data_IF_355435549901
#
_entry.id   IF_355435549901
#
_cell.length_a   1.000
_cell.length_b   1.000
_cell.length_c   1.000
_cell.angle_alpha   90.00
_cell.angle_beta   90.00
_cell.angle_gamma   90.00
#
_symmetry.space_group_name_H-M   'P 1'
#
loop_
_entity.id
_entity.type
_entity.pdbx_description
1 polymer ?
#
# COMPACT_ATOMS: atom_id res chain seq x y z
N UNK A 1 -6.42 -1.85 -20.40
CA UNK A 1 -4.45 -1.49 -20.70
C UNK A 1 -3.95 -3.23 -21.52
N UNK A 2 -2.73 -2.53 -22.08
CA UNK A 2 -2.27 -4.28 -22.73
C UNK A 2 -1.14 -4.55 -21.59
N UNK A 3 -0.90 -5.87 -21.44
CA UNK A 3 0.33 -6.50 -20.54
C UNK A 3 1.74 -5.52 -20.69
N UNK A 4 2.60 -5.33 -19.77
CA UNK A 4 3.65 -4.58 -19.98
C UNK A 4 4.24 -3.85 -18.78
N UNK A 5 5.37 -2.96 -18.92
CA UNK A 5 5.93 -2.16 -18.08
C UNK A 5 5.41 -0.49 -18.49
N UNK A 6 4.83 0.03 -17.50
CA UNK A 6 4.78 1.54 -17.72
C UNK A 6 4.95 2.41 -16.47
N UNK A 7 5.32 3.90 -16.74
CA UNK A 7 6.37 4.32 -15.90
C UNK A 7 5.44 5.67 -15.62
N UNK A 8 4.63 6.06 -16.76
CA UNK A 8 3.81 7.00 -16.46
C UNK A 8 2.49 7.03 -15.99
N UNK A 9 2.13 6.26 -15.31
CA UNK A 9 0.68 6.28 -15.29
C UNK A 9 0.78 6.90 -13.53
N UNK A 10 -0.11 7.61 -13.82
CA UNK A 10 -0.51 8.67 -12.20
C UNK A 10 -1.48 7.78 -11.33
N UNK A 11 -1.30 8.15 -9.98
CA UNK A 11 -1.87 7.29 -9.06
C UNK A 11 -3.17 6.97 -9.18
N UNK A 12 -3.99 8.25 -9.98
CA UNK A 12 -5.61 8.39 -10.03
C UNK A 12 -5.69 7.08 -11.21
N UNK A 13 -4.90 7.15 -12.63
CA UNK A 13 -4.98 6.32 -13.37
C UNK A 13 -5.01 4.91 -13.00
N UNK A 14 -3.96 4.78 -12.65
CA UNK A 14 -3.60 3.29 -11.82
C UNK A 14 -4.66 2.77 -11.12
N UNK A 15 -5.39 3.54 -10.32
CA UNK A 15 -6.21 3.29 -9.27
C UNK A 15 -7.79 2.79 -10.14
N UNK A 16 -8.33 4.24 -11.14
CA UNK A 16 -9.15 4.11 -11.64
C UNK A 16 -9.46 3.14 -12.88
N UNK A 17 -7.66 2.78 -13.46
CA UNK A 17 -8.11 1.61 -14.46
C UNK A 17 -8.03 -0.14 -14.72
N UNK A 18 -7.57 -0.30 -15.69
CA UNK A 18 -7.96 -2.46 -16.00
C UNK A 18 -7.06 -2.81 -15.25
N UNK A 19 -7.44 -4.61 -14.66
CA UNK A 19 -6.74 -4.95 -14.40
C UNK A 19 -6.68 -5.06 -12.53
N UNK A 20 -7.08 -6.42 -12.20
CA UNK A 20 -7.03 -6.61 -10.99
C UNK A 20 -5.95 -6.25 -10.10
N UNK A 21 -6.14 -6.05 -8.97
CA UNK A 21 -4.85 -5.38 -8.33
C UNK A 21 -5.02 -6.35 -6.86
N UNK A 22 -3.58 -6.27 -6.43
CA UNK A 22 -3.81 -7.39 -4.82
C UNK A 22 -5.39 -6.08 -3.31
N UNK A 23 -5.36 -5.23 -3.66
CA UNK A 23 -6.07 -4.47 -2.67
C UNK A 23 -7.83 -5.13 -3.32
N UNK A 24 -7.79 -5.37 -4.23
CA UNK A 24 -9.30 -5.72 -5.12
C UNK A 24 -9.34 -7.17 -5.10
N UNK A 25 -8.39 -7.85 -4.72
CA UNK A 25 -8.30 -9.45 -4.46
C UNK A 25 -8.27 -9.43 -2.95
N UNK A 26 -7.97 -8.51 -2.35
CA UNK A 26 -8.19 -8.63 -0.46
C UNK A 26 -9.97 -8.39 -0.14
N UNK A 27 -10.39 -7.45 -1.20
CA UNK A 27 -12.02 -7.16 -0.89
C UNK A 27 -12.87 -8.63 -0.95
N UNK A 28 -12.60 -8.93 -2.23
CA UNK A 28 -12.50 -10.72 -2.99
C UNK A 28 -12.70 -11.57 -2.10
N UNK A 29 -11.80 -11.44 -1.19
CA UNK A 29 -11.49 -12.42 -0.24
C UNK A 29 -12.29 -12.06 1.32
N UNK A 30 -12.39 -11.18 1.34
CA UNK A 30 -13.57 -10.93 2.41
C UNK A 30 -14.83 -11.21 2.04
N UNK A 31 -15.34 -10.09 0.96
CA UNK A 31 -16.78 -10.53 0.71
C UNK A 31 -16.69 -10.34 -1.01
N UNK A 32 -17.01 -10.82 -2.31
CA UNK A 32 -16.74 -10.09 -3.60
C UNK A 32 -17.63 -8.97 -3.67
N UNK A 33 -18.53 -9.04 -3.32
CA UNK A 33 -19.76 -7.57 -3.11
C UNK A 33 -18.85 -6.75 -2.84
N UNK A 34 -18.23 -6.48 -1.99
CA UNK A 34 -17.55 -5.58 -1.54
C UNK A 34 -16.80 -4.24 -2.62
N UNK A 35 -16.23 -5.45 -3.32
CA UNK A 35 -15.31 -4.71 -4.59
C UNK A 35 -16.12 -4.03 -5.45
N UNK A 36 -17.51 -4.22 -5.78
CA UNK A 36 -18.18 -3.76 -6.71
C UNK A 36 -18.95 -2.14 -5.73
N UNK A 37 -19.38 -2.45 -4.51
CA UNK A 37 -19.74 -1.40 -3.67
C UNK A 37 -18.68 -0.29 -3.28
N UNK A 38 -17.18 -0.56 -3.35
CA UNK A 38 -16.42 0.78 -2.84
C UNK A 38 -16.06 0.87 -5.06
N UNK A 39 -16.47 0.56 -5.37
CA UNK A 39 -16.62 1.28 -7.24
C UNK A 39 -17.22 2.08 -7.10
N UNK A 40 -18.35 1.71 -6.93
CA UNK A 40 -19.60 2.73 -6.54
C UNK A 40 -19.78 3.66 -4.97
N UNK A 41 -18.88 3.55 -4.29
CA UNK A 41 -18.83 4.31 -3.31
C UNK A 41 -18.27 6.10 -3.57
N UNK A 42 -18.57 6.87 -2.29
CA UNK A 42 -18.14 8.20 -2.58
C UNK A 42 -16.65 8.17 -2.20
N UNK A 43 -16.20 8.83 -2.20
CA UNK A 43 -14.74 9.37 -1.59
C UNK A 43 -14.53 9.58 0.03
N UNK A 44 -14.05 8.75 0.96
CA UNK A 44 -14.14 8.94 2.01
C UNK A 44 -12.75 9.78 2.27
N UNK A 45 -13.52 11.05 2.98
CA UNK A 45 -12.20 12.02 3.05
C UNK A 45 -11.59 12.36 4.29
N UNK A 46 -12.64 10.99 5.49
CA UNK A 46 -11.52 10.85 7.08
C UNK A 46 -10.36 9.77 6.30
N UNK A 47 -10.67 8.53 5.66
CA UNK A 47 -9.88 7.24 5.09
C UNK A 47 -8.38 8.10 4.42
N UNK A 48 -8.44 9.19 3.42
CA UNK A 48 -7.75 9.87 3.04
C UNK A 48 -7.18 10.66 3.85
N UNK A 49 -7.31 11.37 4.99
CA UNK A 49 -7.00 12.05 5.98
C UNK A 49 -5.68 10.78 6.88
N UNK A 50 -6.29 9.98 7.00
CA UNK A 50 -5.60 8.72 7.76
C UNK A 50 -4.19 8.56 6.82
N UNK A 51 -4.59 8.52 5.59
CA UNK A 51 -3.21 7.83 4.76
C UNK A 51 -2.51 8.67 4.31
N UNK A 52 -2.11 10.03 4.91
CA UNK A 52 -1.84 11.26 4.39
C UNK A 52 -0.28 11.08 4.95
N UNK A 53 0.19 11.30 6.15
CA UNK A 53 1.18 10.11 6.82
C UNK A 53 2.18 9.29 5.81
N UNK A 54 1.37 8.31 5.62
CA UNK A 54 2.21 6.95 4.87
C UNK A 54 2.56 7.75 3.30
N UNK A 55 1.47 8.56 2.25
CA UNK A 55 2.14 8.62 1.38
C UNK A 55 2.75 9.76 1.19
N UNK A 56 3.06 10.13 2.43
CA UNK A 56 4.08 11.79 2.68
C UNK A 56 5.75 11.16 3.09
N UNK A 57 5.62 10.07 3.63
CA UNK A 57 6.57 8.98 4.19
C UNK A 57 7.19 8.33 2.86
N UNK A 58 6.28 8.05 2.15
CA UNK A 58 6.56 7.13 0.58
C UNK A 58 7.23 8.16 -0.22
N UNK A 59 6.51 9.43 -0.31
CA UNK A 59 7.64 10.77 -1.44
C UNK A 59 8.41 11.08 -0.87
N UNK A 60 8.66 11.21 0.27
CA UNK A 60 9.73 11.38 0.82
C UNK A 60 11.40 10.63 0.61
N UNK A 61 10.74 9.53 0.92
CA UNK A 61 11.76 8.17 1.07
C UNK A 61 12.24 7.56 -0.48
N UNK A 62 10.88 7.87 -1.57
CA UNK A 62 11.13 7.16 -3.01
C UNK A 62 11.57 8.18 -3.93
N UNK A 63 10.69 9.30 -3.78
CA UNK A 63 10.19 10.70 -4.70
C UNK A 63 11.03 11.52 -3.71
N UNK A 64 12.21 11.92 -2.96
CA UNK A 64 12.26 13.34 -2.70
C UNK A 64 12.24 14.42 -3.31
N UNK A 65 12.50 14.36 -4.66
CA UNK A 65 12.47 15.75 -5.73
C UNK A 65 11.15 16.10 -6.35
N UNK A 66 10.07 15.03 -5.30
CA UNK A 66 8.54 15.24 -6.10
C UNK A 66 7.42 15.87 -5.04
N UNK A 67 8.32 15.65 -3.80
CA UNK A 67 7.68 16.18 -2.27
C UNK A 67 7.11 17.78 -2.46
N UNK A 68 7.80 18.64 -2.53
CA UNK A 68 7.54 20.02 -2.57
C UNK A 68 6.43 20.47 -3.25
N UNK A 69 6.14 19.66 -4.35
CA UNK A 69 4.98 19.59 -5.73
C UNK A 69 3.87 19.17 -4.67
N UNK A 70 3.96 17.63 -4.08
CA UNK A 70 2.63 17.70 -3.11
C UNK A 70 2.33 17.49 -1.95
N UNK A 71 2.94 18.11 -1.16
CA UNK A 71 3.30 18.72 0.57
C UNK A 71 3.90 20.31 0.44
N UNK A 72 3.13 20.71 1.40
CA UNK A 72 3.83 21.96 2.20
C UNK A 72 3.69 21.79 3.64
N UNK A 73 4.94 22.21 4.11
CA UNK A 73 4.88 23.03 5.80
C UNK A 73 3.75 23.74 6.25
N UNK A 74 2.72 23.67 6.85
CA UNK A 74 2.00 25.12 7.59
C UNK A 74 3.07 25.87 8.07
N UNK A 75 3.44 27.16 7.50
CA UNK A 75 3.53 28.05 8.43
C UNK A 75 2.76 28.26 9.75
N UNK A 76 3.74 28.82 11.26
CA UNK A 76 2.75 29.04 12.26
C UNK A 76 2.18 30.18 12.46
N UNK A 77 0.30 30.34 12.68
CA UNK A 77 0.22 31.32 12.53
C UNK A 77 -0.47 31.39 13.81
N UNK A 78 -0.92 32.94 14.54
CA UNK A 78 -0.88 32.90 15.84
C UNK A 78 -2.51 33.24 16.08
N UNK A 79 -2.92 32.09 15.86
CA UNK A 79 -4.66 31.92 16.54
C UNK A 79 -5.66 32.33 16.88
N UNK A 80 -4.46 32.89 18.08
CA UNK A 80 -5.12 33.58 19.13
C UNK A 80 -5.47 35.18 18.37
N UNK A 81 -5.14 36.09 18.01
CA UNK A 81 -5.54 36.88 16.78
C UNK A 81 -6.58 36.56 15.79
N UNK A 82 -7.27 37.90 15.28
CA UNK A 82 -7.85 37.69 14.62
C UNK A 82 -7.54 37.96 13.10
N UNK A 83 -5.72 38.61 13.08
CA UNK A 83 -5.27 38.32 11.77
C UNK A 83 -4.51 37.47 11.45
N UNK A 84 -4.03 36.47 12.55
CA UNK A 84 -3.03 34.98 12.48
C UNK A 84 -4.45 33.66 11.98
N UNK A 85 -5.60 34.19 12.47
CA UNK A 85 -6.54 33.44 11.71
C UNK A 85 -7.30 33.64 10.11
N UNK A 86 -6.93 34.75 9.71
CA UNK A 86 -7.12 35.02 8.32
C UNK A 86 -6.20 34.97 7.48
N UNK A 87 -4.82 34.99 8.08
CA UNK A 87 -3.82 34.25 7.42
C UNK A 87 -3.80 32.66 6.84
N UNK A 88 -4.13 31.85 7.96
CA UNK A 88 -4.11 30.75 8.06
C UNK A 88 -5.65 30.21 7.42
N UNK A 89 -6.67 31.17 7.20
CA UNK A 89 -7.74 30.65 6.14
C UNK A 89 -7.09 31.13 5.13
N UNK A 90 -6.28 32.32 4.61
CA UNK A 90 -6.13 32.85 3.39
C UNK A 90 -5.15 31.66 2.70
N UNK A 91 -3.89 31.32 3.73
CA UNK A 91 -2.93 29.83 3.35
C UNK A 91 -3.56 28.58 2.70
N UNK A 92 -5.03 28.15 3.30
CA UNK A 92 -5.52 26.90 3.37
C UNK A 92 -6.34 27.12 1.80
N UNK A 93 -6.90 28.57 1.67
CA UNK A 93 -7.85 28.48 0.21
C UNK A 93 -6.46 28.29 -0.36
N UNK A 94 -5.26 28.98 -0.56
CA UNK A 94 -3.94 29.16 -2.07
C UNK A 94 -3.88 27.72 -2.36
N UNK A 95 -3.61 26.75 -0.47
CA UNK A 95 -3.21 25.86 -0.95
C UNK A 95 -4.41 24.81 -1.82
N UNK A 96 -5.53 25.20 -1.10
CA UNK A 96 -6.74 23.70 -1.49
C UNK A 96 -6.58 23.91 -3.42
N UNK A 97 -6.40 25.19 -3.74
CA UNK A 97 -6.45 25.16 -5.16
C UNK A 97 -5.22 24.73 -5.83
N UNK A 98 -4.25 24.53 -5.10
CA UNK A 98 -3.21 23.92 -6.04
C UNK A 98 -3.34 22.66 -5.93
N UNK A 99 -4.46 21.76 -5.05
CA UNK A 99 -4.00 20.36 -4.68
C UNK A 99 -2.81 19.77 -4.27
N UNK A 100 -2.39 20.59 -3.05
CA UNK A 100 -1.20 20.37 -2.29
C UNK A 100 -1.23 20.03 -1.01
N UNK A 101 -1.16 18.78 -0.54
CA UNK A 101 -1.02 18.28 1.12
C UNK A 101 -0.72 18.76 2.17
N UNK A 102 -1.48 20.08 3.02
CA UNK A 102 -0.70 20.52 3.96
C UNK A 102 0.22 19.91 5.21
N UNK A 103 0.92 19.61 5.40
CA UNK A 103 1.45 19.03 7.07
C UNK A 103 1.80 20.08 7.84
N UNK A 104 1.26 20.07 9.10
CA UNK A 104 2.04 20.62 10.49
C UNK A 104 3.57 20.36 10.82
N UNK A 105 4.15 21.78 11.40
CA UNK A 105 5.70 21.12 11.64
C UNK A 105 5.54 20.02 12.49
N UNK A 106 5.16 19.53 13.65
CA UNK A 106 5.01 18.57 14.15
C UNK A 106 4.97 17.07 12.75
N UNK A 107 4.00 16.91 12.29
CA UNK A 107 3.81 15.93 10.95
C UNK A 107 5.11 16.01 9.85
N UNK A 108 5.89 17.01 9.56
CA UNK A 108 7.00 17.39 8.95
C UNK A 108 8.00 16.82 9.71
N UNK A 109 8.62 17.46 11.22
CA UNK A 109 9.44 16.80 11.67
C UNK A 109 9.54 15.55 11.94
N UNK A 110 8.58 15.03 12.68
CA UNK A 110 8.17 13.15 12.59
C UNK A 110 8.76 12.66 10.97
N UNK A 111 8.51 12.83 10.22
CA UNK A 111 8.97 12.39 8.57
C UNK A 111 10.11 12.88 8.54
N UNK A 112 11.12 13.37 8.92
CA UNK A 112 12.33 13.93 8.58
C UNK A 112 12.70 13.07 9.36
N UNK A 113 12.72 12.92 10.82
CA UNK A 113 13.41 11.81 11.35
C UNK A 113 12.86 10.29 11.28
N UNK A 114 11.73 10.30 10.88
CA UNK A 114 11.53 8.77 10.19
C UNK A 114 12.59 8.47 8.72
N UNK A 115 12.51 9.30 8.10
CA UNK A 115 13.44 9.58 6.79
C UNK A 115 14.47 8.87 7.35
N UNK A 116 15.57 10.06 8.71
CA UNK A 116 17.18 10.07 8.72
C UNK A 116 17.20 8.64 9.42
N UNK A 117 16.25 7.96 10.41
CA UNK A 117 16.60 6.76 9.93
C UNK A 117 16.37 5.25 9.23
N UNK A 118 15.54 5.93 8.11
CA UNK A 118 15.76 5.05 7.12
C UNK A 118 17.00 4.93 6.21
N UNK A 119 17.55 5.81 6.15
CA UNK A 119 19.40 6.34 5.64
C UNK A 119 20.03 5.82 6.83
N UNK A 120 19.85 6.21 8.36
CA UNK A 120 20.96 5.13 8.93
C UNK A 120 20.82 3.97 8.95
N UNK A 121 20.00 3.00 8.63
CA UNK A 121 19.76 1.67 8.01
C UNK A 121 20.41 1.01 7.18
N UNK A 122 21.45 0.73 6.62
CA UNK A 122 22.64 0.15 5.55
C UNK A 122 21.63 -0.65 4.22
N UNK A 123 20.92 -1.85 4.92
CA UNK A 123 20.32 -2.14 3.95
C UNK A 123 18.59 -1.00 3.46
N UNK A 124 17.96 -0.73 4.39
CA UNK A 124 17.14 0.41 3.71
C UNK A 124 17.48 1.40 2.69
N UNK A 125 19.02 2.04 3.26
CA UNK A 125 19.69 2.85 2.41
C UNK A 125 20.15 2.94 1.20
N UNK A 126 21.10 1.51 1.25
CA UNK A 126 20.93 0.90 0.05
C UNK A 126 20.11 1.13 -0.88
N UNK A 127 18.46 0.35 -0.36
CA UNK A 127 17.22 -0.02 -1.02
C UNK A 127 17.09 1.84 -1.90
N UNK A 128 16.78 2.30 -0.88
CA UNK A 128 16.37 3.87 -0.95
C UNK A 128 17.56 4.59 -2.14
N UNK A 129 18.54 4.49 -2.00
CA UNK A 129 20.06 5.00 -3.00
C UNK A 129 19.78 4.36 -4.41
N UNK A 130 19.44 3.02 -4.44
CA UNK A 130 19.95 2.30 -5.53
C UNK A 130 18.99 2.64 -6.69
N UNK A 131 20.01 2.63 -8.09
CA UNK A 131 18.72 2.82 -9.17
C UNK A 131 18.14 2.41 -9.21
N UNK A 132 16.76 2.69 -9.68
CA UNK A 132 15.71 1.65 -10.23
C UNK A 132 14.08 2.89 -10.55
N UNK A 133 13.33 2.02 -10.56
CA UNK A 133 12.11 2.96 -10.68
C UNK A 133 11.47 2.91 -9.76
N UNK A 134 10.63 3.75 -9.36
CA UNK A 134 9.59 4.04 -8.32
C UNK A 134 8.07 4.26 -8.87
N UNK A 135 6.88 3.78 -8.11
CA UNK A 135 5.45 3.15 -8.86
C UNK A 135 5.54 3.02 -10.59
N UNK A 136 6.51 1.86 -11.03
CA UNK A 136 6.52 1.38 -11.78
C UNK A 136 5.48 0.32 -11.66
N UNK A 137 3.92 0.42 -12.99
CA UNK A 137 3.35 -0.31 -13.26
C UNK A 137 3.30 -1.66 -13.75
N UNK A 138 2.93 -2.58 -13.26
CA UNK A 138 3.34 -3.76 -14.37
C UNK A 138 2.26 -4.36 -14.74
N UNK A 139 1.86 -4.81 -15.97
CA UNK A 139 0.03 -5.87 -16.40
C UNK A 139 0.60 -6.95 -16.94
N UNK A 140 -0.21 -7.88 -16.64
CA UNK A 140 -0.10 -9.27 -17.50
C UNK A 140 -1.33 -9.32 -17.63
N UNK A 141 -1.40 -10.72 -18.41
CA UNK A 141 -2.36 -11.77 -18.58
C UNK A 141 -2.24 -13.14 -17.83
N UNK A 142 -3.03 -13.17 -16.91
CA UNK A 142 -3.16 -14.49 -15.72
C UNK A 142 -2.87 -15.99 -16.91
N UNK A 143 -2.70 -16.76 -16.40
CA UNK A 143 -2.77 -17.94 -17.78
C UNK A 143 -3.52 -18.57 -17.12
N UNK A 144 -3.91 -18.97 -16.23
CA UNK A 144 -4.60 -19.81 -16.16
C UNK A 144 -6.66 -19.15 -16.10
N UNK A 145 -6.50 -17.93 -15.67
CA UNK A 145 -7.93 -17.35 -15.71
C UNK A 145 -7.92 -16.11 -16.84
N UNK A 146 -6.89 -15.88 -17.67
CA UNK A 146 -7.15 -15.13 -18.92
C UNK A 146 -7.42 -13.31 -17.75
N UNK A 147 -7.21 -13.28 -16.76
CA UNK A 147 -7.76 -11.90 -16.13
C UNK A 147 -5.99 -11.33 -16.37
N UNK A 148 -6.83 -10.08 -16.45
CA UNK A 148 -5.52 -8.94 -16.85
C UNK A 148 -5.29 -8.40 -15.12
N UNK A 149 -3.71 -8.95 -14.80
CA UNK A 149 -3.53 -8.91 -13.32
C UNK A 149 -2.70 -7.44 -13.44
N UNK A 150 -2.38 -6.70 -12.72
CA UNK A 150 -1.38 -5.30 -12.46
C UNK A 150 -0.88 -5.46 -10.89
N UNK A 151 0.10 -4.98 -10.84
CA UNK A 151 0.97 -4.50 -9.63
C UNK A 151 1.84 -3.29 -9.63
N UNK A 152 2.01 -2.64 -8.85
CA UNK A 152 2.42 -1.10 -8.45
C UNK A 152 4.05 -1.43 -7.73
N UNK A 153 4.85 -1.63 -7.88
CA UNK A 153 6.28 -1.30 -6.43
C UNK A 153 6.31 -0.55 -6.49
N UNK A 154 6.87 -0.21 -5.08
CA UNK A 154 6.92 1.12 -4.37
C UNK A 154 8.03 1.64 -5.05
N UNK A 155 9.04 0.53 -5.39
CA UNK A 155 10.35 0.68 -5.77
C UNK A 155 10.33 -0.80 -6.57
N UNK A 156 10.99 -0.86 -7.74
CA UNK A 156 11.17 -1.68 -8.41
C UNK A 156 13.30 -1.22 -9.32
N UNK A 157 13.77 -2.19 -8.36
CA UNK A 157 14.80 -2.01 -8.44
C UNK A 157 15.78 -3.16 -9.59
N UNK A 158 15.68 -2.51 -10.85
CA UNK A 158 15.75 -3.84 -12.00
C UNK A 158 16.64 -4.23 -12.31
N UNK A 159 17.97 -3.47 -11.80
CA UNK A 159 19.41 -4.32 -12.49
C UNK A 159 19.66 -5.26 -11.13
N UNK A 160 19.09 -5.34 -9.99
CA UNK A 160 18.96 -6.12 -8.65
C UNK A 160 18.03 -7.61 -8.75
N UNK A 161 16.88 -7.29 -9.59
CA UNK A 161 15.88 -7.97 -9.47
C UNK A 161 15.26 -7.80 -8.29
N UNK A 162 14.71 -6.82 -7.62
CA UNK A 162 14.56 -6.46 -6.33
C UNK A 162 13.38 -6.01 -6.30
N UNK A 163 12.39 -6.02 -5.75
CA UNK A 163 10.83 -5.29 -5.38
C UNK A 163 10.94 -4.85 -4.17
N UNK A 164 10.85 -3.52 -3.53
CA UNK A 164 10.88 -3.05 -2.52
C UNK A 164 9.26 -2.36 -1.91
N UNK A 165 8.67 -2.92 -0.78
CA UNK A 165 7.43 -2.39 -0.43
C UNK A 165 7.85 -1.42 0.55
N UNK A 166 7.55 -0.17 1.18
CA UNK A 166 7.86 0.84 2.18
C UNK A 166 6.27 1.08 3.14
N UNK A 167 6.64 -0.11 4.04
CA UNK A 167 5.80 0.20 5.09
C UNK A 167 5.87 1.10 6.78
N UNK A 168 4.78 1.69 6.64
CA UNK A 168 4.60 2.67 7.58
C UNK A 168 3.82 1.78 8.70
N UNK A 169 4.33 1.29 9.97
CA UNK A 169 4.29 0.98 11.14
C UNK A 169 3.74 1.34 12.53
N UNK A 170 2.63 0.97 12.66
CA UNK A 170 2.23 1.50 14.40
C UNK A 170 3.30 1.31 15.43
N UNK A 171 3.39 0.01 15.33
CA UNK A 171 4.44 -1.24 16.47
C UNK A 171 4.85 -2.20 15.47
N UNK A 172 5.74 -1.69 15.81
CA UNK A 172 6.90 -3.00 14.84
C UNK A 172 7.30 -4.55 15.39
N UNK A 173 7.24 -4.69 16.71
CA UNK A 173 7.15 -5.95 17.44
C UNK A 173 5.97 -6.32 17.23
N UNK A 174 4.52 -5.66 16.26
CA UNK A 174 3.54 -6.25 15.66
C UNK A 174 3.69 -7.19 14.22
N UNK A 175 4.69 -6.81 13.15
CA UNK A 175 5.22 -6.44 12.09
C UNK A 175 4.82 -7.81 11.17
N UNK A 176 5.18 -9.11 12.35
CA UNK A 176 4.89 -10.62 12.07
C UNK A 176 3.27 -10.90 11.46
N UNK A 177 2.32 -10.04 13.02
CA UNK A 177 1.00 -10.07 13.07
C UNK A 177 0.54 -9.53 11.64
N UNK A 178 1.24 -8.08 11.03
CA UNK A 178 0.29 -7.09 10.05
C UNK A 178 0.51 -8.39 9.15
N UNK A 179 1.45 -9.46 8.98
CA UNK A 179 1.96 -10.30 7.45
C UNK A 179 0.26 -10.75 7.21
N UNK A 180 -0.11 -10.97 8.32
CA UNK A 180 -1.01 -12.32 8.36
C UNK A 180 -2.49 -10.95 8.48
N UNK A 181 -2.56 -10.34 8.86
CA UNK A 181 -4.05 -8.89 9.07
C UNK A 181 -3.92 -8.43 7.55
N UNK A 182 -2.69 -7.95 7.06
CA UNK A 182 -2.57 -6.97 5.68
C UNK A 182 -2.59 -7.74 4.42
N UNK A 183 -2.15 -9.17 4.74
CA UNK A 183 -2.21 -10.31 3.45
C UNK A 183 -0.96 -9.53 2.97
N UNK A 184 0.03 -9.57 3.57
CA UNK A 184 1.30 -9.19 2.78
C UNK A 184 2.30 -10.23 2.63
N UNK A 185 1.64 -11.53 2.93
CA UNK A 185 2.46 -12.76 2.20
C UNK A 185 1.70 -13.08 0.68
N UNK A 186 0.37 -12.10 0.40
CA UNK A 186 -0.27 -12.34 -0.77
C UNK A 186 0.32 -11.13 -1.60
N UNK A 187 0.30 -10.30 -1.35
CA UNK A 187 0.91 -8.93 -1.72
C UNK A 187 2.78 -9.31 -2.32
N UNK A 188 3.42 -10.24 -1.59
CA UNK A 188 4.71 -10.42 -1.97
C UNK A 188 4.80 -11.66 -2.76
N UNK A 189 3.71 -12.41 -2.84
CA UNK A 189 3.24 -13.85 -3.95
C UNK A 189 3.02 -13.02 -4.83
N UNK A 190 2.00 -11.85 -5.30
CA UNK A 190 1.39 -11.55 -6.63
C UNK A 190 2.78 -11.00 -7.26
N UNK A 191 3.14 -9.70 -6.57
CA UNK A 191 4.41 -8.97 -6.68
C UNK A 191 5.26 -9.65 -7.68
N UNK A 192 5.56 -10.77 -7.25
CA UNK A 192 7.28 -11.77 -7.17
C UNK A 192 6.55 -11.95 -8.73
N UNK A 193 5.17 -12.93 -8.88
CA UNK A 193 4.69 -13.44 -9.63
C UNK A 193 4.67 -12.05 -11.17
N UNK A 194 3.76 -11.09 -10.71
CA UNK A 194 3.23 -10.00 -12.12
C UNK A 194 4.95 -9.43 -12.15
N UNK A 195 6.14 -9.53 -10.95
CA UNK A 195 7.30 -8.94 -11.94
C UNK A 195 7.94 -10.39 -12.67
N UNK A 196 7.91 -11.42 -12.57
CA UNK A 196 8.22 -12.80 -13.08
C UNK A 196 7.88 -12.71 -14.41
N UNK A 197 6.65 -12.31 -14.92
CA UNK A 197 5.47 -12.44 -16.43
C UNK A 197 6.01 -11.23 -16.91
N UNK A 198 6.37 -10.40 -16.61
CA UNK A 198 6.59 -9.13 -17.42
C UNK A 198 8.26 -9.21 -17.48
N UNK A 199 9.52 -9.32 -17.04
CA UNK A 199 10.19 -9.68 -17.38
C UNK A 199 11.21 -10.51 -17.22
N UNK A 200 10.53 -11.53 -17.10
CA UNK A 200 10.78 -13.17 -17.66
C UNK A 200 12.18 -13.55 -16.49
N UNK A 201 12.03 -12.76 -15.18
CA UNK A 201 13.43 -13.00 -14.30
C UNK A 201 12.51 -13.01 -12.60
N UNK A 202 12.74 -13.88 -11.81
CA UNK A 202 12.55 -13.86 -10.45
C UNK A 202 13.22 -13.14 -9.45
N UNK A 203 12.21 -12.29 -8.71
CA UNK A 203 12.47 -11.09 -8.13
C UNK A 203 12.61 -11.35 -6.72
N UNK A 204 13.22 -10.81 -5.62
CA UNK A 204 13.25 -10.71 -4.19
C UNK A 204 12.17 -9.80 -4.12
N UNK A 205 11.32 -10.20 -3.21
CA UNK A 205 10.90 -8.99 -2.29
C UNK A 205 11.04 -8.82 -0.89
N UNK A 206 11.25 -7.03 -0.51
CA UNK A 206 11.64 -6.89 0.60
C UNK A 206 10.44 -5.76 1.62
N UNK A 207 10.42 -5.81 2.40
CA UNK A 207 9.42 -4.71 3.38
C UNK A 207 10.37 -4.07 4.14
N UNK A 208 10.02 -2.86 3.60
CA UNK A 208 11.12 -1.70 4.21
C UNK A 208 9.41 -1.07 5.29
N UNK A 209 10.32 -1.74 6.75
CA UNK A 209 9.17 -1.04 7.56
C UNK A 209 9.98 -0.01 8.17
N UNK A 210 9.35 1.13 8.85
CA UNK A 210 9.62 2.29 9.28
C UNK A 210 8.62 2.86 10.17
N UNK A 211 8.95 2.40 11.50
CA UNK A 211 7.71 2.81 12.60
C UNK A 211 7.79 3.90 12.67
N UNK A 212 6.55 4.14 13.48
CA UNK A 212 5.94 5.90 13.77
C UNK A 212 6.10 5.93 15.21
N UNK A 213 6.21 4.81 15.95
CA UNK A 213 6.43 5.01 16.96
C UNK A 213 7.91 5.32 17.34
N UNK A 214 8.56 6.52 18.57
CA UNK A 214 9.77 6.16 18.81
C UNK A 214 10.60 5.12 20.02
N UNK A 215 11.03 4.82 19.64
CA UNK A 215 12.24 3.57 20.24
C UNK A 215 13.48 4.06 20.66
N UNK A 216 14.14 3.62 21.49
CA UNK A 216 15.26 4.57 21.87
C UNK A 216 15.97 5.22 21.14
N UNK A 217 15.04 6.75 21.36
CA UNK A 217 15.43 8.02 20.95
C UNK A 217 14.99 7.83 19.04
N UNK A 218 14.72 7.15 18.38
CA UNK A 218 14.76 7.01 17.18
C UNK A 218 13.50 6.44 16.70
N UNK A 219 13.06 6.40 15.40
CA UNK A 219 12.19 5.36 14.62
C UNK A 219 12.80 4.39 14.52
N UNK A 220 12.47 3.14 14.60
CA UNK A 220 12.89 2.02 14.02
C UNK A 220 12.55 1.46 13.00
N UNK A 221 13.54 0.89 11.85
CA UNK A 221 13.51 0.36 10.66
C UNK A 221 14.23 -0.80 10.50
N UNK A 222 13.39 -1.84 10.47
CA UNK A 222 13.63 -2.86 9.93
C UNK A 222 13.61 -3.19 8.48
N UNK A 223 14.23 -4.18 7.70
CA UNK A 223 13.76 -4.75 6.39
C UNK A 223 13.65 -6.12 6.45
N UNK A 224 12.45 -6.17 6.37
CA UNK A 224 11.64 -7.92 6.18
C UNK A 224 11.61 -8.83 4.78
N UNK A 225 12.46 -10.19 5.02
CA UNK A 225 11.81 -10.86 3.52
C UNK A 225 11.32 -12.10 4.42
N UNK A 226 10.35 -12.62 3.65
CA UNK A 226 9.58 -13.41 3.94
C UNK A 226 9.81 -14.98 3.07
N UNK A 227 9.84 -15.82 4.41
CA UNK A 227 10.56 -17.46 3.92
C UNK A 227 9.59 -17.95 3.20
N UNK A 228 9.78 -18.99 2.14
CA UNK A 228 9.11 -19.85 1.34
C UNK A 228 7.55 -20.14 1.56
N UNK A 229 7.98 -20.57 2.75
CA UNK A 229 6.33 -21.71 3.34
C UNK A 229 5.42 -20.26 3.38
N UNK A 230 5.92 -18.75 3.45
CA UNK A 230 4.97 -17.80 3.66
C UNK A 230 4.50 -17.33 2.39
N UNK A 231 5.81 -17.12 1.43
CA UNK A 231 5.37 -17.01 -0.08
C UNK A 231 4.68 -18.32 -0.71
N UNK A 232 4.97 -18.96 -0.63
CA UNK A 232 3.93 -20.16 -1.06
C UNK A 232 2.03 -20.00 -0.52
N UNK A 233 2.49 -19.93 0.97
CA UNK A 233 1.03 -19.80 1.57
C UNK A 233 0.30 -18.61 0.44
N UNK A 234 0.75 -17.48 0.35
CA UNK A 234 0.05 -16.13 -0.36
C UNK A 234 0.17 -16.54 -1.63
N UNK A 235 0.94 -17.34 -2.41
CA UNK A 235 0.62 -17.73 -3.68
C UNK A 235 -0.49 -18.80 -3.97
N UNK A 236 -1.02 -19.43 -2.88
CA UNK A 236 -2.24 -20.56 -2.75
C UNK A 236 -3.40 -19.34 -2.58
N UNK A 237 -3.18 -18.35 -1.59
CA UNK A 237 -4.18 -17.52 -1.16
C UNK A 237 -4.50 -16.63 -2.70
N UNK A 238 -3.37 -16.03 -3.13
CA UNK A 238 -3.72 -15.30 -4.39
C UNK A 238 -4.67 -15.95 -5.22
N UNK A 239 -3.96 -17.09 -6.02
CA UNK A 239 -4.53 -17.83 -6.72
C UNK A 239 -6.31 -18.36 -6.80
N UNK A 240 -6.35 -18.76 -5.62
CA UNK A 240 -8.00 -18.69 -4.29
C UNK A 240 -8.28 -17.20 -5.22
N UNK A 241 -8.05 -16.37 -4.83
CA UNK A 241 -8.96 -15.15 -4.73
C UNK A 241 -8.71 -14.65 -6.16
N UNK A 242 -8.11 -15.12 -7.12
CA UNK A 242 -8.06 -14.31 -8.73
C UNK A 242 -9.02 -15.15 -9.64
N UNK A 243 -9.01 -16.59 -8.75
CA UNK A 243 -9.94 -17.75 -9.04
C UNK A 243 -11.66 -17.26 -8.89
N UNK A 244 -12.25 -16.77 -7.37
CA UNK A 244 -13.06 -16.03 -7.17
C UNK A 244 -13.40 -14.95 -7.89
N UNK A 245 -12.49 -14.15 -7.74
CA UNK A 245 -12.69 -12.85 -8.94
C UNK A 245 -13.11 -13.54 -9.83
N UNK A 246 -12.51 -14.45 -11.04
CA UNK A 246 -12.70 -14.23 -12.37
C UNK A 246 -14.10 -15.25 -12.24
N UNK A 247 -14.33 -16.34 -11.78
CA UNK A 247 -16.10 -16.53 -11.64
C UNK A 247 -17.24 -15.86 -11.20
N UNK A 248 -16.97 -15.06 -10.09
CA UNK A 248 -17.59 -13.72 -10.05
C UNK A 248 -18.00 -12.63 -11.61
N UNK A 249 -16.75 -12.52 -11.89
CA UNK A 249 -16.99 -11.43 -13.29
C UNK A 249 -17.27 -12.21 -14.41
N UNK A 250 -17.53 -13.61 -14.52
CA UNK A 250 -18.06 -14.57 -15.96
C UNK A 250 -19.47 -14.67 -15.73
N UNK A 251 -19.96 -14.56 -14.44
CA UNK A 251 -21.14 -15.09 -14.03
C UNK A 251 -21.97 -13.84 -13.52
N UNK A 252 -21.00 -12.58 -13.67
CA UNK A 252 -21.49 -11.40 -13.21
C UNK A 252 -22.57 -11.31 -11.63
N UNK A 253 -22.28 -12.30 -10.89
CA UNK A 253 -22.40 -12.84 -9.61
C UNK A 253 -21.21 -12.34 -8.52
N UNK A 254 -21.28 -11.24 -7.97
CA UNK A 254 -21.10 -10.59 -6.84
C UNK A 254 -21.29 -11.07 -5.25
N UNK A 255 -22.24 -11.35 -4.99
CA UNK A 255 -22.69 -11.57 -3.76
C UNK A 255 -24.14 -12.38 -3.86
N UNK A 256 -24.35 -12.73 -2.64
CA UNK A 256 -26.01 -13.67 -2.37
C UNK A 256 -25.80 -13.73 -1.13
N UNK A 257 -26.77 -14.56 -0.55
CA UNK A 257 -26.66 -15.39 0.53
C UNK A 257 -25.84 -15.86 0.92
N UNK A 258 -24.93 -15.42 2.14
CA UNK A 258 -23.90 -16.30 3.01
C UNK A 258 -24.91 -16.81 4.05
N UNK A 259 -24.40 -17.99 4.54
CA UNK A 259 -24.40 -19.06 4.79
C UNK A 259 -23.40 -18.90 6.19
N UNK A 260 -23.87 -18.19 7.47
CA UNK A 260 -22.73 -18.00 8.33
C UNK A 260 -22.72 -19.22 9.71
N UNK A 261 -21.65 -19.09 10.26
CA UNK A 261 -21.50 -20.64 11.33
C UNK A 261 -21.28 -19.74 12.34
N UNK A 262 -21.93 -20.15 13.64
CA UNK A 262 -21.18 -20.19 14.74
C UNK A 262 -19.77 -20.28 14.84
N UNK A 263 -19.27 -19.65 16.19
CA UNK A 263 -18.04 -19.91 16.49
C UNK A 263 -17.70 -21.30 16.72
N UNK A 264 -16.45 -21.58 16.54
CA UNK A 264 -16.09 -23.29 17.07
C UNK A 264 -16.24 -23.48 18.51
N UNK A 265 -15.69 -22.04 19.28
CA UNK A 265 -16.15 -22.65 20.53
C UNK A 265 -17.18 -22.65 20.84
N UNK A 266 -18.23 -21.95 20.06
CA UNK A 266 -19.54 -22.26 20.81
C UNK A 266 -20.69 -23.63 20.35
N UNK A 267 -19.59 -23.87 19.01
CA UNK A 267 -20.44 -25.37 18.99
C UNK A 267 -19.78 -26.44 19.43
N UNK A 268 -18.53 -26.27 19.74
CA UNK A 268 -18.03 -27.15 20.74
C UNK A 268 -18.92 -27.16 22.27
N UNK A 269 -19.41 -26.25 22.55
CA UNK A 269 -20.59 -26.38 24.21
C UNK A 269 -21.57 -27.04 23.58
N UNK A 270 -22.01 -27.12 22.21
CA UNK A 270 -23.37 -28.31 22.00
C UNK A 270 -23.04 -29.57 21.95
N UNK A 271 -21.56 -29.95 22.36
CA UNK A 271 -21.22 -31.52 22.44
C UNK A 271 -21.25 -32.06 23.65
N UNK A 272 -21.97 -30.68 24.58
CA UNK A 272 -22.15 -31.62 26.14
C UNK A 272 -23.53 -31.42 26.83
N UNK A 273 -24.19 -30.90 25.62
CA UNK A 273 -25.35 -30.74 26.05
C UNK A 273 -26.64 -32.37 25.43
#
# INVERSE_FOLDING_TARGET
MKPGIYFDISNEDYHAGDGVSKSQLDMVAKNPALLKWVQAAPEDEEKKSALYMGTALHCLLLEPGEFDKRFIVSPKFDRRTKQGKADEEAFLRDVADMGITVLDAEQWRKLELMRDSAMAHPAARWMLEAPGYCEASMYWNDEETGELCRIRPDKWLNEHNVIVDVKKVADMDRFARHIEEFRYHVQDAMYREGAMRVTGQPHGFFFLAVSESIDCGRYPVRVFELDAQDVDAGRALFRRDLNTYHECRINDEWGGVEIIKRPEWARKQDMYI
#
